data_IF_341106765723
#
_entry.id   IF_341106765723
#
_cell.length_a   1.000
_cell.length_b   1.000
_cell.length_c   1.000
_cell.angle_alpha   90.00
_cell.angle_beta   90.00
_cell.angle_gamma   90.00
#
_symmetry.space_group_name_H-M   'P 1'
#
loop_
_entity.id
_entity.type
_entity.pdbx_description
1 polymer ?
#
# COMPACT_ATOMS: atom_id res chain seq x y z
N UNK A 1 -9.85 -29.28 26.74
CA UNK A 1 -10.40 -30.92 26.81
C UNK A 1 -11.26 -30.65 25.54
N UNK A 2 -10.91 -30.79 24.17
CA UNK A 2 -10.94 -32.27 23.79
C UNK A 2 -9.96 -32.06 22.35
N UNK A 3 -9.14 -32.79 22.41
CA UNK A 3 -8.20 -33.04 21.34
C UNK A 3 -8.38 -33.66 19.78
N UNK A 4 -7.99 -33.72 19.03
CA UNK A 4 -8.19 -34.25 17.51
C UNK A 4 -7.45 -34.22 16.74
N UNK A 5 -6.18 -34.65 16.57
CA UNK A 5 -5.11 -34.98 15.63
C UNK A 5 -6.01 -35.94 14.48
N UNK A 6 -5.72 -36.01 13.72
CA UNK A 6 -6.11 -37.26 12.54
C UNK A 6 -4.66 -36.83 11.76
N UNK A 7 -3.76 -38.02 11.90
CA UNK A 7 -2.59 -38.48 10.82
C UNK A 7 -3.53 -38.98 9.76
N UNK A 8 -2.64 -39.47 8.65
CA UNK A 8 -2.46 -40.48 8.03
C UNK A 8 -2.21 -40.14 6.70
N UNK A 9 -0.70 -39.98 6.09
CA UNK A 9 0.20 -41.35 5.66
C UNK A 9 -0.48 -41.33 4.11
N UNK A 10 0.66 -41.33 3.13
CA UNK A 10 1.54 -42.21 3.03
C UNK A 10 0.75 -43.00 1.51
N UNK A 11 1.79 -43.30 0.35
CA UNK A 11 1.24 -43.86 -0.96
C UNK A 11 2.38 -43.54 -1.83
N UNK A 12 3.35 -44.58 -1.78
CA UNK A 12 4.33 -44.88 -2.79
C UNK A 12 4.21 -45.47 -3.86
N UNK A 13 4.48 -45.24 -4.97
CA UNK A 13 4.55 -46.31 -5.79
C UNK A 13 5.31 -45.68 -7.19
N UNK A 14 6.92 -46.69 -7.22
CA UNK A 14 7.34 -46.92 -8.33
C UNK A 14 6.82 -47.77 -9.53
N UNK A 15 6.86 -47.11 -10.53
CA UNK A 15 6.97 -47.42 -12.10
C UNK A 15 7.75 -47.19 -12.99
N UNK A 16 9.35 -47.23 -12.95
CA UNK A 16 9.59 -48.75 -14.19
C UNK A 16 9.58 -48.32 -15.27
N UNK A 17 10.60 -48.13 -15.95
CA UNK A 17 10.58 -47.87 -17.53
C UNK A 17 9.76 -48.37 -18.28
N UNK A 18 9.56 -47.71 -19.44
CA UNK A 18 8.67 -47.92 -21.02
C UNK A 18 9.51 -47.09 -21.99
N UNK A 19 10.52 -47.66 -22.85
CA UNK A 19 11.05 -47.48 -23.84
C UNK A 19 10.63 -46.39 -24.80
N UNK A 20 11.58 -46.04 -25.50
CA UNK A 20 11.82 -44.81 -26.34
C UNK A 20 10.84 -44.99 -27.42
N UNK A 21 9.81 -43.97 -27.94
CA UNK A 21 9.31 -44.62 -28.80
C UNK A 21 9.93 -43.84 -29.92
N UNK A 22 10.07 -44.88 -31.01
CA UNK A 22 10.45 -44.67 -32.68
C UNK A 22 10.19 -42.93 -32.92
N UNK A 23 10.80 -41.71 -33.11
CA UNK A 23 10.10 -41.00 -33.64
C UNK A 23 10.58 -41.24 -35.22
N UNK A 24 9.21 -40.89 -35.79
CA UNK A 24 8.95 -40.99 -37.68
C UNK A 24 9.22 -39.25 -37.57
N UNK A 25 10.15 -38.79 -38.80
CA UNK A 25 9.82 -37.58 -39.17
C UNK A 25 9.00 -36.87 -39.14
N UNK A 26 8.75 -35.85 -38.71
CA UNK A 26 7.28 -34.48 -38.42
C UNK A 26 7.68 -34.43 -40.42
N UNK A 27 6.49 -34.57 -41.06
CA UNK A 27 5.80 -34.44 -42.24
C UNK A 27 5.89 -32.67 -41.68
N UNK A 28 6.79 -31.64 -43.11
CA UNK A 28 6.91 -30.32 -43.07
C UNK A 28 5.64 -29.52 -42.55
N UNK A 29 5.45 -28.96 -41.65
CA UNK A 29 4.07 -28.26 -41.60
C UNK A 29 4.10 -27.18 -42.72
N UNK A 30 2.51 -27.15 -43.58
CA UNK A 30 2.23 -26.22 -44.13
C UNK A 30 2.36 -25.05 -44.27
N UNK A 31 2.56 -24.24 -44.77
CA UNK A 31 2.68 -22.46 -44.79
C UNK A 31 1.10 -22.04 -43.55
N UNK A 32 1.43 -21.46 -42.49
CA UNK A 32 0.28 -20.59 -42.29
C UNK A 32 0.27 -19.30 -42.84
N UNK A 33 -0.32 -19.20 -43.74
CA UNK A 33 -0.81 -18.17 -44.77
C UNK A 33 -2.21 -17.88 -43.67
N UNK A 34 -2.35 -16.85 -42.25
CA UNK A 34 -3.35 -16.58 -42.00
C UNK A 34 -2.47 -15.88 -40.38
N UNK A 35 -1.80 -14.53 -40.62
CA UNK A 35 -1.59 -13.91 -39.57
C UNK A 35 -2.46 -12.63 -39.21
N UNK A 36 -3.34 -12.78 -39.53
CA UNK A 36 -4.35 -11.27 -39.14
C UNK A 36 -4.95 -11.09 -38.07
N UNK A 37 -5.10 -12.15 -36.24
CA UNK A 37 -6.49 -11.87 -36.05
C UNK A 37 -5.74 -11.32 -34.69
N UNK A 38 -4.58 -11.16 -34.24
CA UNK A 38 -3.84 -10.71 -32.98
C UNK A 38 -4.29 -9.16 -32.51
N UNK A 39 -4.56 -8.51 -33.21
CA UNK A 39 -4.63 -7.12 -32.74
C UNK A 39 -6.17 -7.03 -32.44
N UNK A 40 -7.30 -7.27 -32.71
CA UNK A 40 -8.70 -7.19 -32.90
C UNK A 40 -8.92 -7.52 -31.48
N UNK A 41 -8.66 -8.99 -31.17
CA UNK A 41 -8.68 -9.46 -29.87
C UNK A 41 -7.80 -8.12 -28.92
N UNK A 42 -7.03 -7.92 -28.69
CA UNK A 42 -6.34 -7.03 -27.65
C UNK A 42 -6.94 -5.43 -27.88
N UNK A 43 -8.18 -5.31 -29.19
CA UNK A 43 -8.72 -3.97 -28.92
C UNK A 43 -10.11 -4.32 -28.03
N UNK A 44 -10.38 -5.71 -28.48
CA UNK A 44 -11.57 -6.43 -27.70
C UNK A 44 -11.43 -6.05 -25.96
N UNK A 45 -10.38 -6.42 -25.73
CA UNK A 45 -9.99 -6.33 -23.86
C UNK A 45 -9.76 -5.39 -23.66
N UNK A 46 -8.90 -4.64 -24.32
CA UNK A 46 -8.95 -3.24 -24.20
C UNK A 46 -10.12 -2.65 -23.98
N UNK A 47 -11.24 -2.09 -24.83
CA UNK A 47 -12.37 -1.61 -24.77
C UNK A 47 -13.43 -2.14 -23.14
N UNK A 48 -13.01 -3.74 -23.63
CA UNK A 48 -13.36 -4.20 -21.81
C UNK A 48 -12.99 -3.34 -20.61
N UNK A 49 -12.08 -3.43 -20.44
CA UNK A 49 -11.31 -2.76 -19.76
C UNK A 49 -11.51 -1.54 -19.25
N UNK A 50 -11.67 -0.66 -20.62
CA UNK A 50 -12.07 0.67 -20.62
C UNK A 50 -13.56 0.68 -19.36
N UNK A 51 -14.62 -0.13 -19.91
CA UNK A 51 -16.00 0.02 -19.53
C UNK A 51 -15.77 -0.23 -18.40
N UNK A 52 -14.59 -0.69 -17.48
CA UNK A 52 -14.68 -1.45 -16.00
C UNK A 52 -14.62 -0.42 -15.60
N UNK A 53 -13.35 0.46 -16.30
CA UNK A 53 -12.37 1.55 -15.73
C UNK A 53 -13.21 3.07 -15.26
N UNK A 54 -14.40 2.98 -16.43
CA UNK A 54 -15.27 3.71 -16.26
C UNK A 54 -16.45 3.49 -15.60
N UNK A 55 -16.84 2.23 -15.17
CA UNK A 55 -17.54 2.29 -13.92
C UNK A 55 -17.35 2.43 -12.41
N UNK A 56 -16.32 1.68 -12.76
CA UNK A 56 -15.29 2.10 -10.69
C UNK A 56 -15.11 3.62 -10.89
N UNK A 57 -14.85 4.65 -12.06
CA UNK A 57 -14.96 6.43 -12.35
C UNK A 57 -15.78 6.69 -11.01
N UNK A 58 -16.74 6.41 -12.17
CA UNK A 58 -18.23 6.97 -11.26
C UNK A 58 -19.02 6.62 -10.25
N UNK A 59 -18.69 5.80 -9.65
CA UNK A 59 -18.85 4.84 -8.26
C UNK A 59 -18.11 5.14 -7.82
N UNK A 60 -16.64 5.67 -7.61
CA UNK A 60 -16.11 6.72 -7.06
C UNK A 60 -16.35 8.14 -6.82
N UNK A 61 -16.92 8.54 -7.93
CA UNK A 61 -17.48 10.02 -7.48
C UNK A 61 -18.24 10.33 -6.89
N UNK A 62 -19.30 9.36 -7.40
CA UNK A 62 -20.71 8.71 -6.33
C UNK A 62 -20.37 8.94 -5.02
N UNK A 63 -19.50 7.92 -4.23
CA UNK A 63 -19.20 8.17 -2.88
C UNK A 63 -18.13 9.18 -2.68
N UNK A 64 -17.61 10.45 -3.45
CA UNK A 64 -16.53 11.52 -3.20
C UNK A 64 -17.99 12.33 -2.62
N UNK A 65 -18.79 12.70 -3.85
CA UNK A 65 -19.62 13.45 -3.46
C UNK A 65 -20.54 12.99 -2.34
N UNK A 66 -20.83 11.93 -1.80
CA UNK A 66 -21.47 11.08 -0.49
C UNK A 66 -20.63 11.54 0.81
N UNK A 67 -19.63 11.24 0.48
CA UNK A 67 -18.93 11.81 2.25
C UNK A 67 -18.51 13.01 2.07
N UNK A 68 -17.87 13.77 0.54
CA UNK A 68 -18.61 15.52 1.04
C UNK A 68 -19.79 16.20 1.33
N UNK A 69 -21.03 15.64 1.12
CA UNK A 69 -22.09 15.94 1.79
C UNK A 69 -22.29 15.40 2.96
N UNK A 70 -22.16 14.16 3.83
CA UNK A 70 -21.98 13.70 5.08
C UNK A 70 -20.95 14.68 6.06
N UNK A 71 -19.62 15.01 5.03
CA UNK A 71 -19.03 15.55 5.83
C UNK A 71 -19.09 17.49 6.39
N UNK A 72 -20.11 18.28 5.27
CA UNK A 72 -20.76 19.23 5.30
C UNK A 72 -21.63 19.26 6.13
N UNK A 73 -22.51 17.96 6.58
CA UNK A 73 -23.42 18.26 7.27
C UNK A 73 -23.03 18.40 8.90
N UNK A 74 -21.93 17.09 8.66
CA UNK A 74 -21.40 17.18 9.91
C UNK A 74 -20.43 18.09 10.60
N UNK A 75 -19.79 19.54 9.80
CA UNK A 75 -19.41 20.81 10.19
C UNK A 75 -20.42 21.50 10.34
N UNK A 76 -21.78 21.31 9.69
CA UNK A 76 -22.56 22.06 10.02
C UNK A 76 -23.19 22.39 11.41
N UNK A 77 -23.43 20.73 12.28
CA UNK A 77 -23.78 20.40 12.89
C UNK A 77 -22.65 20.71 14.47
N UNK A 78 -21.67 20.82 14.17
CA UNK A 78 -20.74 20.66 14.71
C UNK A 78 -20.31 22.49 15.18
N UNK A 79 -20.20 23.06 14.21
CA UNK A 79 -20.23 24.81 14.84
C UNK A 79 -21.66 25.32 14.83
N UNK A 80 -22.51 24.54 14.75
CA UNK A 80 -24.15 25.34 15.76
C UNK A 80 -23.90 24.74 17.21
N UNK A 81 -23.18 23.15 17.47
CA UNK A 81 -22.51 22.93 19.02
C UNK A 81 -21.51 23.62 19.24
N UNK A 82 -21.01 24.12 18.56
CA UNK A 82 -19.69 25.36 19.28
C UNK A 82 -20.53 26.09 19.76
N UNK A 83 -21.62 27.29 18.65
CA UNK A 83 -21.75 28.47 19.04
C UNK A 83 -23.02 28.34 20.36
N UNK A 84 -23.60 26.87 20.72
CA UNK A 84 -24.33 26.92 21.22
C UNK A 84 -23.12 26.94 23.26
N UNK A 85 -22.12 26.66 22.95
CA UNK A 85 -21.43 26.42 24.42
C UNK A 85 -20.62 27.65 25.17
N UNK A 86 -21.25 28.82 24.65
CA UNK A 86 -20.83 30.09 25.65
C UNK A 86 -21.61 30.35 26.92
N UNK A 87 -21.40 29.39 27.40
CA UNK A 87 -21.82 29.30 28.96
C UNK A 87 -21.62 28.43 30.25
N UNK A 88 -20.61 27.44 30.05
CA UNK A 88 -19.94 26.59 31.07
C UNK A 88 -18.57 27.40 32.18
N UNK A 89 -19.07 28.70 32.51
CA UNK A 89 -18.47 28.97 33.85
C UNK A 89 -17.38 27.66 34.55
N UNK A 90 -16.54 27.17 34.71
CA UNK A 90 -16.04 26.74 35.85
C UNK A 90 -15.75 25.17 35.83
N UNK A 91 -14.40 24.19 35.37
CA UNK A 91 -14.28 23.03 35.94
C UNK A 91 -12.74 23.24 36.57
N UNK A 92 -12.69 23.89 37.28
CA UNK A 92 -11.32 23.99 38.15
C UNK A 92 -11.18 22.40 38.55
N UNK A 93 -9.90 21.99 38.53
CA UNK A 93 -9.19 21.03 39.43
C UNK A 93 -9.68 19.61 39.28
N UNK A 94 -8.31 18.62 38.80
CA UNK A 94 -8.06 17.61 39.09
C UNK A 94 -6.40 17.57 39.45
N UNK A 95 -5.77 18.05 39.92
CA UNK A 95 -4.53 17.21 40.83
C UNK A 95 -4.49 16.14 41.39
N UNK A 96 -3.63 15.13 40.42
CA UNK A 96 -3.31 13.93 41.67
C UNK A 96 -3.37 12.93 41.08
N UNK A 97 -2.18 12.30 40.60
CA UNK A 97 -1.55 11.52 41.34
C UNK A 97 -1.73 9.97 41.27
N UNK A 98 -0.79 9.26 40.45
CA UNK A 98 -0.07 8.31 41.22
C UNK A 98 1.09 7.94 40.41
N UNK A 99 2.26 7.52 40.68
CA UNK A 99 3.46 7.11 40.47
C UNK A 99 3.31 5.39 40.81
N UNK A 100 3.19 4.30 40.02
CA UNK A 100 4.32 2.71 40.61
C UNK A 100 5.50 2.63 39.54
N UNK A 101 6.95 3.27 40.49
CA UNK A 101 7.58 2.95 40.26
C UNK A 101 7.83 1.41 40.38
N UNK A 102 8.35 0.52 39.66
CA UNK A 102 8.97 -0.78 40.24
C UNK A 102 10.11 -1.20 39.19
N UNK A 103 11.38 -1.09 40.39
CA UNK A 103 12.66 -1.35 39.53
C UNK A 103 12.78 -3.17 40.09
N UNK A 104 13.82 -3.58 39.10
CA UNK A 104 14.79 -4.69 39.45
C UNK A 104 15.23 -5.24 38.20
N UNK A 105 16.39 -4.97 37.64
CA UNK A 105 17.56 -5.50 38.46
C UNK A 105 17.96 -6.59 38.07
N UNK A 106 18.06 -7.12 36.79
CA UNK A 106 18.83 -8.68 36.60
C UNK A 106 20.49 -8.03 35.53
N UNK A 107 21.54 -7.91 35.92
CA UNK A 107 22.81 -7.86 35.28
C UNK A 107 23.06 -7.76 33.73
N UNK A 108 24.10 -7.03 33.22
CA UNK A 108 24.78 -7.84 31.70
C UNK A 108 25.91 -7.95 32.19
N UNK A 109 26.61 -8.28 31.21
CA UNK A 109 26.63 -8.94 29.90
C UNK A 109 27.53 -9.89 29.44
N UNK A 110 28.17 -10.70 28.41
CA UNK A 110 27.74 -10.34 27.07
C UNK A 110 27.55 -11.32 25.73
N UNK A 111 27.38 -11.07 24.59
CA UNK A 111 27.73 -11.51 23.42
C UNK A 111 26.97 -12.92 22.63
N UNK A 112 26.61 -12.95 21.35
CA UNK A 112 25.96 -12.33 20.37
C UNK A 112 25.38 -12.94 19.54
N UNK A 113 24.55 -13.04 18.26
CA UNK A 113 23.85 -13.72 17.35
C UNK A 113 23.26 -14.54 17.14
N UNK A 114 21.55 -14.04 17.08
CA UNK A 114 20.75 -14.91 16.14
C UNK A 114 20.01 -13.86 15.83
N UNK A 115 18.81 -14.18 14.82
CA UNK A 115 17.78 -13.41 13.73
C UNK A 115 16.64 -13.73 14.81
N UNK A 116 15.92 -13.09 15.23
CA UNK A 116 14.43 -12.84 15.25
C UNK A 116 13.30 -12.09 15.24
N UNK A 117 12.76 -11.92 14.26
CA UNK A 117 11.61 -10.72 14.26
C UNK A 117 10.89 -9.42 14.92
N UNK A 118 11.14 -8.56 13.91
CA UNK A 118 10.41 -7.25 15.28
C UNK A 118 9.04 -7.51 14.61
N UNK A 119 8.12 -7.34 15.73
CA UNK A 119 6.71 -7.11 15.77
C UNK A 119 6.34 -5.74 15.40
N UNK A 120 5.44 -5.96 14.40
CA UNK A 120 4.54 -4.98 13.49
C UNK A 120 4.70 -3.28 14.08
N UNK A 121 4.96 -2.80 13.32
CA UNK A 121 4.47 -1.25 13.40
C UNK A 121 3.26 -1.10 13.57
N UNK A 122 2.85 0.27 14.24
CA UNK A 122 1.02 0.90 14.06
C UNK A 122 0.88 1.93 13.41
N UNK A 123 -0.16 1.58 12.73
CA UNK A 123 -0.81 2.13 11.02
C UNK A 123 -0.64 3.56 11.90
N UNK A 124 0.21 4.65 11.64
CA UNK A 124 -0.10 6.08 11.49
C UNK A 124 -0.32 6.73 10.62
N UNK A 125 -1.81 7.09 10.43
CA UNK A 125 -2.77 7.20 9.03
C UNK A 125 -1.51 8.31 7.87
N UNK A 126 -2.15 7.53 6.72
CA UNK A 126 -1.58 7.40 5.74
C UNK A 126 -2.37 8.81 5.13
N UNK A 127 -1.95 10.55 5.04
CA UNK A 127 -2.36 11.03 4.53
C UNK A 127 -2.45 11.09 2.93
N UNK A 128 -4.07 10.74 2.36
CA UNK A 128 -3.87 10.70 0.90
C UNK A 128 -3.72 11.80 0.15
N UNK A 129 -2.52 11.71 -0.45
CA UNK A 129 -1.97 12.87 -1.02
C UNK A 129 -2.16 11.99 -3.07
N UNK A 130 -2.21 12.57 -3.95
CA UNK A 130 -2.95 12.52 -5.15
C UNK A 130 -1.71 12.21 -5.94
N UNK A 131 -1.67 10.54 -6.91
CA UNK A 131 -1.24 10.59 -7.34
C UNK A 131 -1.63 10.80 -8.93
N UNK A 132 -1.72 11.96 -9.29
CA UNK A 132 -1.40 12.31 -10.78
C UNK A 132 -0.02 12.26 -11.07
N UNK A 133 0.73 11.18 -12.06
CA UNK A 133 1.98 11.21 -12.24
C UNK A 133 2.23 12.04 -13.24
N UNK A 134 2.28 13.36 -13.10
CA UNK A 134 2.46 15.04 -13.26
C UNK A 134 3.80 14.27 -13.90
N UNK A 135 3.95 14.16 -15.21
CA UNK A 135 4.82 14.75 -16.17
C UNK A 135 6.14 15.38 -15.94
N UNK A 136 7.08 15.48 -16.23
CA UNK A 136 8.77 15.64 -16.46
C UNK A 136 8.64 17.54 -16.14
N UNK A 137 8.27 18.28 -15.30
CA UNK A 137 8.34 19.86 -15.07
C UNK A 137 9.59 19.84 -14.28
N UNK A 138 10.03 20.82 -14.96
CA UNK A 138 11.53 21.45 -14.37
C UNK A 138 11.42 21.40 -12.66
N UNK A 139 12.36 20.93 -12.13
CA UNK A 139 12.52 20.89 -10.61
C UNK A 139 12.22 21.88 -9.62
N UNK A 140 12.60 23.15 -10.43
CA UNK A 140 11.91 24.48 -10.35
C UNK A 140 10.32 24.59 -9.65
N UNK A 141 9.71 23.94 -11.19
CA UNK A 141 8.32 23.96 -10.53
C UNK A 141 7.88 23.18 -9.56
N UNK A 142 8.62 22.46 -9.11
CA UNK A 142 8.03 21.37 -8.08
C UNK A 142 7.96 21.65 -6.64
N UNK A 143 6.88 21.64 -5.93
CA UNK A 143 6.57 21.96 -4.85
C UNK A 143 7.69 21.18 -3.79
N UNK A 144 7.57 21.71 -2.51
CA UNK A 144 8.94 21.22 -1.66
C UNK A 144 8.45 19.33 -1.40
N UNK A 145 7.24 19.42 -1.26
CA UNK A 145 6.57 17.79 -1.16
C UNK A 145 6.61 17.26 -2.14
N UNK A 146 7.01 17.47 -3.15
CA UNK A 146 6.98 16.75 -4.35
C UNK A 146 8.65 15.96 -4.51
N UNK A 147 9.16 17.26 -4.35
CA UNK A 147 10.72 16.97 -4.18
C UNK A 147 11.20 16.20 -3.39
N UNK A 148 10.87 16.18 -2.20
CA UNK A 148 10.60 15.29 -1.32
C UNK A 148 10.55 13.60 -1.10
N UNK A 149 9.55 13.84 -2.29
CA UNK A 149 8.78 12.36 -2.58
C UNK A 149 10.07 11.94 -3.79
N UNK A 150 10.35 12.42 -4.73
CA UNK A 150 11.10 12.38 -5.30
C UNK A 150 12.55 11.91 -4.61
N UNK A 151 12.80 12.81 -3.92
CA UNK A 151 14.21 12.16 -3.25
C UNK A 151 14.04 10.90 -2.10
N UNK A 152 12.15 10.77 -1.95
CA UNK A 152 12.53 9.53 -0.86
C UNK A 152 13.15 8.19 -1.91
N UNK A 153 11.89 8.48 -3.06
CA UNK A 153 12.58 6.95 -4.20
C UNK A 153 14.38 7.14 -4.28
N UNK A 154 14.25 7.78 -4.54
CA UNK A 154 16.09 7.84 -5.18
C UNK A 154 17.12 7.63 -3.28
N UNK A 155 15.98 7.43 -2.50
CA UNK A 155 17.04 7.03 -0.98
C UNK A 155 18.13 8.34 -0.44
N UNK A 156 17.79 9.37 -0.82
CA UNK A 156 18.64 10.34 -0.42
C UNK A 156 18.63 10.40 0.94
N UNK A 157 19.74 10.29 1.68
CA UNK A 157 20.03 10.49 2.84
C UNK A 157 19.39 11.92 3.51
N UNK A 158 18.51 12.59 4.33
CA UNK A 158 18.67 13.47 5.73
C UNK A 158 17.57 13.98 4.66
N UNK A 159 17.00 14.04 3.65
CA UNK A 159 16.18 14.66 2.32
C UNK A 159 15.11 15.40 3.63
N UNK A 160 14.82 15.22 4.58
CA UNK A 160 13.34 15.66 5.06
C UNK A 160 13.91 17.05 5.96
N UNK A 161 15.15 16.94 6.34
CA UNK A 161 15.83 18.53 6.80
C UNK A 161 16.46 19.38 5.92
N UNK A 162 16.38 18.95 4.21
CA UNK A 162 16.85 19.50 3.39
C UNK A 162 15.91 21.07 2.96
N UNK A 163 16.44 22.32 2.52
CA UNK A 163 15.67 23.07 1.75
C UNK A 163 15.15 22.92 0.45
N UNK A 164 14.16 23.40 -0.43
CA UNK A 164 13.97 23.21 -1.79
C UNK A 164 15.36 23.24 -2.75
N UNK A 165 16.14 24.25 -2.55
CA UNK A 165 17.36 24.63 -3.32
C UNK A 165 18.35 23.06 -3.15
N UNK A 166 18.43 22.47 -1.64
CA UNK A 166 19.14 21.30 -1.36
C UNK A 166 18.39 20.60 -2.23
N UNK A 167 17.18 20.00 -2.22
CA UNK A 167 16.21 19.14 -2.61
C UNK A 167 16.84 18.74 -4.27
N UNK A 168 16.35 20.22 -5.01
CA UNK A 168 16.65 20.40 -6.31
C UNK A 168 18.20 20.05 -6.47
N UNK A 169 19.44 20.34 -6.02
CA UNK A 169 20.82 20.42 -6.02
C UNK A 169 21.10 18.56 -6.25
N UNK A 170 20.41 17.90 -5.36
CA UNK A 170 20.66 16.61 -4.88
C UNK A 170 19.81 15.43 -5.73
N UNK A 171 19.30 16.10 -6.77
CA UNK A 171 18.01 15.55 -7.57
C UNK A 171 18.52 15.95 -8.88
N UNK A 172 19.67 16.64 -8.97
CA UNK A 172 20.05 16.93 -10.51
C UNK A 172 21.34 15.78 -10.61
#
# INVERSE_FOLDING_TARGET
>A
MASKNKSASKTTSSRKGASAPKIKPPKAPKALKNVKPAVDSELVAARATIKKLEKNVAKLEEKLEKRTSELKAEIKKAAKAAKGSKGSKGSKGSKGAKTTKATAAVAAPPEPVAAAEVPAPVETAAPADSAVPADAAAPAEQTVAQLRAAARQQGVPGYSRMRKDQLIAALA
#
